data_IF_907824893992
#
_entry.id   IF_907824893992
#
_cell.length_a   1.000
_cell.length_b   1.000
_cell.length_c   1.000
_cell.angle_alpha   90.00
_cell.angle_beta   90.00
_cell.angle_gamma   90.00
#
_symmetry.space_group_name_H-M   'P 1'
#
loop_
_entity.id
_entity.type
_entity.pdbx_description
1 polymer ?
#
# COMPACT_ATOMS: atom_id res chain seq x y z
N UNK A 1 -5.98 0.62 15.54
CA UNK A 1 -4.32 0.81 15.67
C UNK A 1 -3.65 1.09 16.80
N UNK A 2 -2.75 0.07 17.18
CA UNK A 2 -2.27 -0.26 18.26
C UNK A 2 -0.73 0.68 18.25
N UNK A 3 -0.13 1.25 19.11
CA UNK A 3 0.98 1.65 19.48
C UNK A 3 2.49 1.11 18.76
N UNK A 4 1.97 -0.17 18.55
CA UNK A 4 3.27 -0.57 18.37
C UNK A 4 3.22 -0.77 16.39
N UNK A 5 2.48 -0.25 16.16
CA UNK A 5 1.68 -0.87 14.50
C UNK A 5 2.20 0.77 14.13
N UNK A 6 2.00 1.77 14.75
CA UNK A 6 1.92 3.04 14.32
C UNK A 6 3.92 3.26 14.51
N UNK A 7 4.34 2.88 15.50
CA UNK A 7 5.56 2.56 15.28
C UNK A 7 6.47 2.45 14.11
N UNK A 8 6.15 0.74 13.97
CA UNK A 8 6.58 -0.32 12.67
C UNK A 8 6.59 0.77 11.82
N UNK A 9 5.38 1.68 11.50
CA UNK A 9 4.87 2.19 10.52
C UNK A 9 5.65 3.41 10.00
N UNK A 10 5.82 3.80 11.13
CA UNK A 10 6.68 5.90 11.24
C UNK A 10 7.98 5.76 10.85
N UNK A 11 8.61 4.17 11.50
CA UNK A 11 10.37 3.48 11.41
C UNK A 11 10.64 2.64 10.25
N UNK A 12 9.53 2.65 9.51
CA UNK A 12 9.84 1.47 8.36
C UNK A 12 10.63 2.76 7.15
N UNK A 13 11.69 1.94 6.67
CA UNK A 13 11.87 2.60 5.31
C UNK A 13 11.06 2.03 4.06
N UNK A 14 10.41 0.77 4.47
CA UNK A 14 9.45 0.29 3.06
C UNK A 14 8.62 -0.26 3.22
N UNK A 15 7.67 0.04 2.66
CA UNK A 15 5.83 -0.34 2.78
C UNK A 15 5.29 -0.59 1.50
N UNK A 16 4.87 -2.02 1.91
CA UNK A 16 3.89 -2.88 0.73
C UNK A 16 2.56 -2.72 1.21
N UNK A 17 1.90 -2.11 0.78
CA UNK A 17 -0.07 -2.76 0.88
C UNK A 17 -0.01 -3.45 -0.40
N UNK A 18 -0.29 -4.93 0.15
CA UNK A 18 -0.82 -5.51 -0.72
C UNK A 18 -2.28 -5.99 -0.25
N UNK A 19 -3.32 -6.13 -1.13
CA UNK A 19 -4.39 -6.31 -1.21
C UNK A 19 -5.64 -6.76 -1.82
N UNK A 20 -6.19 -7.76 -1.62
CA UNK A 20 -7.36 -7.66 -2.27
C UNK A 20 -8.57 -6.75 -2.44
N UNK A 21 -9.59 -6.17 -3.91
CA UNK A 21 -10.47 -5.35 -3.67
C UNK A 21 -11.67 -5.77 -3.96
N UNK A 22 -12.54 -5.15 -2.47
CA UNK A 22 -13.68 -5.99 -2.35
C UNK A 22 -14.42 -4.64 -2.51
N UNK A 23 -15.62 -4.91 -3.35
CA UNK A 23 -16.67 -3.89 -3.37
C UNK A 23 -16.13 -2.38 -3.54
N UNK A 24 -14.76 -2.56 -4.49
CA UNK A 24 -14.12 -0.99 -5.14
C UNK A 24 -13.37 -0.86 -3.83
N UNK A 25 -13.29 -0.97 -2.21
CA UNK A 25 -12.32 -0.81 -1.69
C UNK A 25 -11.52 -1.87 -1.17
N UNK A 26 -10.58 -1.24 -0.09
CA UNK A 26 -9.69 -2.12 0.54
C UNK A 26 -10.86 -2.74 1.93
N UNK A 27 -10.43 -3.99 2.20
CA UNK A 27 -10.90 -4.59 3.09
C UNK A 27 -10.55 -3.68 4.47
N UNK A 28 -11.85 -4.42 4.84
CA UNK A 28 -12.48 -3.35 6.62
C UNK A 28 -11.31 -3.29 7.57
N UNK A 29 -10.23 -4.46 7.78
CA UNK A 29 -9.09 -4.38 8.33
C UNK A 29 -7.92 -3.41 7.72
N UNK A 30 -7.48 -3.27 6.95
CA UNK A 30 -6.65 -2.11 5.99
C UNK A 30 -6.96 -0.92 6.00
N UNK A 31 -8.41 -0.76 5.76
CA UNK A 31 -9.08 0.55 5.95
C UNK A 31 -8.73 0.96 7.23
N UNK A 32 -9.20 0.53 8.74
CA UNK A 32 -9.29 1.13 9.80
C UNK A 32 -7.94 1.24 10.07
N UNK A 33 -6.63 0.48 10.04
CA UNK A 33 -5.50 0.93 9.86
C UNK A 33 -4.81 2.54 8.84
N UNK A 34 -5.81 2.46 7.92
CA UNK A 34 -5.47 3.61 6.88
C UNK A 34 -6.18 5.09 7.86
N UNK A 35 -7.48 4.73 8.26
CA UNK A 35 -8.34 5.66 8.81
C UNK A 35 -8.01 6.53 10.18
N UNK A 36 -7.15 5.44 10.51
CA UNK A 36 -6.02 5.86 11.54
C UNK A 36 -4.92 7.04 11.60
N UNK A 37 -4.42 6.74 9.87
CA UNK A 37 -3.37 8.05 9.54
C UNK A 37 -4.11 9.29 9.54
N UNK A 38 -5.40 9.87 9.49
CA UNK A 38 -5.63 10.93 9.51
C UNK A 38 -5.24 11.58 10.67
N UNK A 39 -4.42 11.39 12.00
CA UNK A 39 -4.38 12.19 13.22
C UNK A 39 -3.02 11.78 12.70
N UNK A 40 -1.93 11.41 11.70
CA UNK A 40 -0.73 11.66 11.53
C UNK A 40 -1.02 12.57 10.25
N UNK A 41 -1.77 12.58 9.28
CA UNK A 41 -2.28 13.65 8.50
C UNK A 41 -2.21 15.28 9.07
N UNK A 42 -2.93 15.26 10.34
CA UNK A 42 -3.14 16.48 10.52
C UNK A 42 -2.29 16.96 11.37
N UNK A 43 -1.15 15.79 11.97
CA UNK A 43 -0.07 15.89 12.67
C UNK A 43 1.51 16.87 11.67
N UNK A 44 0.80 16.27 10.45
CA UNK A 44 2.28 16.73 9.51
C UNK A 44 1.66 17.83 8.55
N UNK A 45 0.29 18.50 8.59
CA UNK A 45 -0.39 19.46 8.36
C UNK A 45 0.17 20.51 9.19
N UNK A 46 0.30 20.50 10.49
CA UNK A 46 0.51 21.46 11.35
C UNK A 46 1.95 21.31 11.34
N UNK A 47 3.17 20.48 10.28
CA UNK A 47 4.17 20.70 10.54
C UNK A 47 5.29 19.58 11.19
N UNK A 48 4.24 19.08 12.12
CA UNK A 48 4.57 17.90 13.06
C UNK A 48 5.56 17.02 11.69
N UNK A 49 6.61 15.91 12.20
CA UNK A 49 7.19 14.95 11.84
C UNK A 49 6.77 13.72 11.18
N UNK A 50 5.97 13.11 10.87
CA UNK A 50 5.50 11.83 10.62
C UNK A 50 6.90 10.25 10.92
N UNK A 51 7.72 10.56 9.51
CA UNK A 51 8.62 9.33 10.48
C UNK A 51 9.26 9.57 11.04
N UNK A 52 10.11 8.77 11.51
CA UNK A 52 10.98 8.77 12.81
C UNK A 52 12.27 8.13 12.44
N UNK A 53 12.56 7.29 11.37
CA UNK A 53 13.64 7.09 10.98
C UNK A 53 14.45 8.28 9.92
N UNK A 54 16.00 8.20 10.10
CA UNK A 54 17.01 8.84 9.36
C UNK A 54 17.64 8.57 8.17
N UNK A 55 16.75 7.22 7.31
CA UNK A 55 17.58 7.44 6.41
C UNK A 55 17.06 7.81 5.12
N UNK A 56 17.66 8.35 3.81
CA UNK A 56 18.07 8.90 2.77
C UNK A 56 16.78 8.85 2.60
N UNK A 57 15.33 7.87 2.04
CA UNK A 57 14.51 7.50 1.44
C UNK A 57 13.18 6.34 1.34
N UNK A 58 12.13 6.98 1.94
CA UNK A 58 11.23 6.21 2.14
C UNK A 58 9.79 5.16 1.07
N UNK A 59 10.03 4.09 0.96
CA UNK A 59 10.06 3.43 -0.41
C UNK A 59 8.39 2.77 -0.33
N UNK A 60 7.34 3.36 -1.09
CA UNK A 60 6.42 2.87 -0.58
C UNK A 60 6.20 2.16 -1.98
N UNK A 61 5.39 0.55 -2.07
CA UNK A 61 4.93 -0.76 -3.14
C UNK A 61 3.33 -0.29 -2.91
N UNK A 62 2.43 -1.04 -4.11
CA UNK A 62 1.04 -1.32 -4.23
C UNK A 62 0.90 -2.28 -5.00
N UNK A 63 0.30 -3.52 -4.37
CA UNK A 63 -0.45 -4.66 -5.16
C UNK A 63 -1.79 -4.73 -4.95
N UNK A 64 -2.59 -4.43 -5.58
CA UNK A 64 -4.07 -4.33 -5.81
C UNK A 64 -4.38 -6.04 -6.75
N UNK A 65 -5.20 -7.09 -6.29
CA UNK A 65 -5.71 -7.66 -7.00
C UNK A 65 -7.23 -7.41 -6.92
N UNK A 66 -8.35 -8.22 -8.12
CA UNK A 66 -9.68 -8.56 -8.22
C UNK A 66 -10.11 -9.26 -9.30
N UNK A 67 -11.50 -9.64 -9.16
CA UNK A 67 -12.35 -10.41 -10.37
C UNK A 67 -11.86 -9.58 -11.30
N UNK A 68 -12.58 -7.83 -10.62
CA UNK A 68 -12.59 -7.46 -12.01
C UNK A 68 -11.77 -6.40 -12.28
N UNK A 69 -12.09 -5.36 -13.53
CA UNK A 69 -10.35 -4.77 -14.35
C UNK A 69 -10.29 -3.55 -14.14
N UNK A 70 -9.42 -2.64 -14.55
CA UNK A 70 -8.61 -1.27 -14.31
C UNK A 70 -9.99 -0.12 -13.20
N UNK A 71 -11.20 -0.02 -13.72
CA UNK A 71 -12.08 0.58 -12.77
C UNK A 71 -12.58 0.14 -11.40
N UNK A 72 -12.08 -1.27 -11.27
CA UNK A 72 -12.31 -1.14 -10.13
C UNK A 72 -11.11 -1.26 -8.99
N UNK A 73 -10.02 -0.48 -9.25
CA UNK A 73 -8.89 -0.44 -8.64
C UNK A 73 -8.67 1.00 -8.44
N UNK A 74 -9.25 2.09 -8.98
CA UNK A 74 -9.09 3.09 -8.98
C UNK A 74 -9.76 3.93 -7.10
N UNK A 75 -10.49 3.55 -6.63
CA UNK A 75 -10.44 4.26 -4.88
C UNK A 75 -9.68 3.65 -4.17
N UNK A 76 -9.25 2.55 -4.56
CA UNK A 76 -8.20 1.36 -3.50
C UNK A 76 -6.82 2.23 -3.57
N UNK A 77 -6.45 2.13 -4.90
CA UNK A 77 -5.19 2.74 -5.08
C UNK A 77 -5.50 4.54 -4.55
N UNK A 78 -6.36 5.68 -4.75
CA UNK A 78 -6.02 6.54 -4.62
C UNK A 78 -6.12 6.56 -2.75
N UNK A 79 -7.04 5.70 -2.05
CA UNK A 79 -6.83 5.41 -0.42
C UNK A 79 -5.15 5.51 -0.10
N UNK A 80 -4.91 4.39 -1.63
CA UNK A 80 -3.36 3.91 -0.82
C UNK A 80 -2.47 4.92 -0.80
N UNK A 81 -2.52 5.63 -2.34
CA UNK A 81 -1.88 6.87 -2.60
C UNK A 81 -1.38 8.02 -1.10
N UNK A 82 -2.78 8.33 -0.94
CA UNK A 82 -2.71 9.29 0.67
C UNK A 82 -2.23 8.55 1.90
N UNK A 83 -2.57 6.65 2.00
CA UNK A 83 -1.52 6.61 2.72
C UNK A 83 -0.38 7.20 3.10
N UNK A 84 0.28 6.46 1.83
CA UNK A 84 1.57 6.65 1.20
C UNK A 84 2.28 8.29 1.70
N UNK A 85 1.61 8.73 1.22
CA UNK A 85 1.74 10.38 1.35
C UNK A 85 1.52 10.70 2.64
N UNK A 86 0.48 10.28 3.32
CA UNK A 86 0.84 10.86 4.76
C UNK A 86 2.30 10.19 6.00
N UNK A 87 2.32 8.91 5.25
CA UNK A 87 3.20 8.25 5.94
C UNK A 87 4.47 9.14 5.89
N UNK A 88 4.68 9.67 4.62
CA UNK A 88 5.69 10.03 3.80
C UNK A 88 6.71 9.00 2.80
N UNK A 89 5.93 8.08 2.73
CA UNK A 89 6.55 7.36 1.49
C UNK A 89 6.70 7.83 0.20
N UNK A 90 7.54 7.43 -0.54
CA UNK A 90 7.34 7.71 -2.28
C UNK A 90 6.57 6.15 -3.20
N UNK A 91 5.44 6.28 -3.80
CA UNK A 91 5.10 5.32 -4.29
C UNK A 91 6.35 4.75 -5.70
N UNK A 92 7.20 4.12 -5.70
CA UNK A 92 7.97 3.68 -6.41
C UNK A 92 7.36 2.39 -7.66
N UNK A 93 6.33 1.89 -7.25
CA UNK A 93 6.03 1.17 -8.32
C UNK A 93 4.41 0.39 -7.78
N UNK A 94 3.53 0.07 -8.70
CA UNK A 94 2.04 -0.37 -8.14
C UNK A 94 1.68 -1.67 -9.28
N UNK A 95 1.40 -2.74 -8.68
CA UNK A 95 0.72 -3.99 -9.59
C UNK A 95 -0.37 -3.89 -9.41
N UNK A 96 -1.75 -4.19 -10.63
CA UNK A 96 -2.88 -3.78 -10.19
C UNK A 96 -3.39 -5.05 -11.73
N UNK A 97 -3.74 -5.98 -10.91
CA UNK A 97 -4.07 -7.36 -11.02
C UNK A 97 -5.47 -8.19 -11.27
N UNK A 98 -6.15 -7.75 -12.68
CA UNK A 98 -7.71 -7.89 -12.73
C UNK A 98 -7.70 -9.83 -13.29
N UNK A 99 -9.53 -10.02 -13.18
CA UNK A 99 -9.68 -11.31 -13.45
C UNK A 99 -9.10 -12.60 -12.97
N UNK A 100 -9.25 -12.05 -11.44
CA UNK A 100 -8.46 -13.03 -10.60
C UNK A 100 -9.97 -13.92 -9.71
N UNK A 101 -10.55 -14.87 -10.80
CA UNK A 101 -11.81 -15.21 -9.65
C UNK A 101 -11.67 -16.21 -8.65
N UNK A 102 -11.03 -17.35 -9.07
CA UNK A 102 -10.25 -18.47 -8.71
C UNK A 102 -9.24 -18.33 -7.22
N UNK A 103 -8.90 -19.15 -6.44
CA UNK A 103 -7.87 -18.91 -5.71
C UNK A 103 -7.12 -19.12 -6.11
N UNK A 104 -6.78 -19.92 -7.25
CA UNK A 104 -5.62 -20.38 -7.70
C UNK A 104 -4.74 -19.42 -9.16
N UNK A 105 -5.89 -18.68 -9.66
CA UNK A 105 -5.60 -17.63 -10.86
C UNK A 105 -4.39 -16.79 -11.14
N UNK A 106 -4.20 -16.58 -9.38
CA UNK A 106 -3.13 -15.37 -9.29
C UNK A 106 -1.45 -16.67 -9.43
N UNK A 107 -1.55 -17.75 -9.18
CA UNK A 107 -0.52 -18.81 -9.51
C UNK A 107 -0.65 -19.33 -10.59
N UNK A 108 -1.37 -19.43 -11.32
CA UNK A 108 -1.07 -19.68 -12.67
C UNK A 108 -0.61 -19.40 -13.75
N UNK A 109 -0.97 -17.45 -13.33
CA UNK A 109 -0.09 -16.32 -14.16
C UNK A 109 1.55 -16.25 -13.92
N UNK A 110 2.04 -16.82 -14.15
CA UNK A 110 3.45 -16.42 -13.71
C UNK A 110 4.70 -15.17 -14.11
N UNK A 111 3.55 -14.51 -15.41
CA UNK A 111 4.17 -12.69 -15.46
C UNK A 111 3.44 -12.26 -14.28
N UNK A 112 2.43 -12.37 -13.34
CA UNK A 112 2.09 -11.61 -12.30
C UNK A 112 2.99 -11.99 -10.98
N UNK A 113 3.52 -13.22 -11.09
CA UNK A 113 4.45 -13.21 -9.84
C UNK A 113 5.49 -12.90 -10.30
N UNK A 114 5.80 -12.68 -11.42
CA UNK A 114 7.38 -12.30 -12.01
C UNK A 114 7.00 -10.67 -11.62
N UNK A 115 6.36 -9.96 -12.33
CA UNK A 115 5.60 -8.44 -11.93
C UNK A 115 6.07 -8.19 -10.51
N UNK A 116 5.40 -9.02 -9.41
CA UNK A 116 5.44 -9.20 -8.14
C UNK A 116 6.81 -9.23 -7.70
N UNK A 117 7.68 -9.81 -7.66
CA UNK A 117 9.25 -10.15 -7.66
C UNK A 117 9.72 -8.66 -8.35
N UNK A 118 9.45 -8.49 -9.21
CA UNK A 118 10.56 -6.80 -9.80
C UNK A 118 9.86 -6.03 -8.83
N UNK A 119 8.59 -5.54 -8.81
CA UNK A 119 7.91 -4.50 -7.64
C UNK A 119 8.84 -4.63 -6.06
N UNK A 120 9.20 -6.06 -5.43
CA UNK A 120 9.53 -6.34 -4.74
C UNK A 120 10.89 -5.42 -4.61
N UNK A 121 11.80 -6.05 -5.64
CA UNK A 121 13.03 -5.70 -5.80
C UNK A 121 13.67 -4.39 -5.78
N UNK A 122 12.51 -3.92 -6.79
CA UNK A 122 13.05 -2.15 -6.62
C UNK A 122 12.55 -1.18 -5.33
N UNK A 123 12.17 -1.66 -4.37
CA UNK A 123 11.37 -1.50 -3.32
C UNK A 123 12.47 -1.60 -2.46
N UNK A 124 13.97 -2.38 -2.28
CA UNK A 124 15.14 -2.05 -1.60
C UNK A 124 15.97 -2.29 -2.69
N UNK A 125 16.06 -1.92 -3.68
CA UNK A 125 17.24 -0.86 -4.42
C UNK A 125 17.85 0.77 -4.14
#
# INVERSE_FOLDING_TARGET
>A
MGQALEERLRSADVLLIASPVYFMGLPAPVKAIIDRLQALWWHRERGGTVATNEGPFRRGGLILVAAGGEDTFTPSRRMAKAAFNTLGFELRGEMLAGGLEGPEDASTRSEMIERARELGSRLVE
#
